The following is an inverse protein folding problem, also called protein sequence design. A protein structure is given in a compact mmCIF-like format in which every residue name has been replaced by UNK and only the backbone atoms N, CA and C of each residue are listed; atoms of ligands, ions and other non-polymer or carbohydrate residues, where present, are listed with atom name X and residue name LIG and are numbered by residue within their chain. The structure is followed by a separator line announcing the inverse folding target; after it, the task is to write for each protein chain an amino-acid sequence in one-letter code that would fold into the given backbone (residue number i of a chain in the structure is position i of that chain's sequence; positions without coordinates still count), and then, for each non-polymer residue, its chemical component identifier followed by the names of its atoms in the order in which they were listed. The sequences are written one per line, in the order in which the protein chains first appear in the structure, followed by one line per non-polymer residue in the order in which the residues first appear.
data_IF_689576742939
#
_entry.id   IF_689576742939
#
_cell.length_a   1.000
_cell.length_b   1.000
_cell.length_c   1.000
_cell.angle_alpha   90.00
_cell.angle_beta   90.00
_cell.angle_gamma   90.00
#
_symmetry.space_group_name_H-M   'P 1'
#
loop_
_entity.id
_entity.type
_entity.pdbx_description
1 polymer ?
#
# COMPACT_ATOMS: atom_id res chain seq x y z
N UNK A 1 25.52 -7.10 -7.84
CA UNK A 1 26.34 -7.56 -6.64
C UNK A 1 25.77 -8.42 -5.69
N UNK A 2 25.93 -9.32 -5.25
CA UNK A 2 25.34 -9.92 -3.88
C UNK A 2 26.12 -9.81 -2.63
N UNK A 3 26.70 -9.30 -1.91
CA UNK A 3 27.30 -9.41 -0.75
C UNK A 3 26.15 -8.98 0.48
N UNK A 4 27.32 -9.47 1.43
CA UNK A 4 25.82 -10.04 2.70
C UNK A 4 25.00 -8.37 2.97
N UNK A 5 25.28 -7.27 3.06
CA UNK A 5 24.66 -6.05 2.67
C UNK A 5 23.57 -5.91 1.89
N UNK A 6 23.80 -6.15 0.87
CA UNK A 6 22.43 -6.16 -0.13
C UNK A 6 21.35 -6.89 0.30
N UNK A 7 21.77 -8.18 0.78
CA UNK A 7 20.30 -9.09 1.36
C UNK A 7 19.89 -8.71 2.79
N UNK A 8 20.39 -8.13 3.14
CA UNK A 8 20.46 -6.99 4.65
C UNK A 8 19.35 -5.72 3.80
N UNK A 9 19.17 -4.92 2.57
CA UNK A 9 18.81 -3.79 2.42
C UNK A 9 17.13 -3.75 2.55
N UNK A 10 16.94 -3.01 3.39
CA UNK A 10 15.35 -2.57 3.75
C UNK A 10 15.29 -0.77 3.74
N UNK A 11 13.54 -1.08 3.56
CA UNK A 11 12.98 0.09 3.81
C UNK A 11 12.39 0.26 4.66
N UNK A 12 11.57 1.45 5.23
CA UNK A 12 10.59 1.57 6.38
C UNK A 12 9.41 2.30 5.77
N UNK A 13 8.30 1.20 6.00
CA UNK A 13 7.34 2.52 6.07
C UNK A 13 6.35 2.57 7.06
N UNK A 14 6.28 4.33 7.60
CA UNK A 14 5.77 4.76 8.78
C UNK A 14 4.40 4.40 8.78
N UNK A 15 3.57 4.69 10.12
CA UNK A 15 1.71 4.67 9.93
C UNK A 15 1.02 6.00 9.67
N UNK A 16 0.44 5.52 9.11
CA UNK A 16 -0.55 6.72 9.20
C UNK A 16 -1.45 7.03 10.06
N UNK A 17 -1.48 8.30 10.32
CA UNK A 17 -2.13 8.89 11.56
C UNK A 17 -2.53 9.79 11.21
N UNK A 18 -4.48 10.28 11.46
CA UNK A 18 -4.66 11.31 11.24
C UNK A 18 -5.61 11.77 12.49
N UNK A 19 -6.13 13.04 12.55
CA UNK A 19 -6.73 13.45 13.90
C UNK A 19 -7.93 12.39 13.77
N UNK A 20 -8.38 12.13 13.12
CA UNK A 20 -10.25 11.47 12.36
C UNK A 20 -10.15 10.01 13.11
N UNK A 21 -8.77 9.67 13.04
CA UNK A 21 -8.68 8.21 13.23
C UNK A 21 -7.62 7.95 14.83
N UNK A 22 -7.58 6.51 14.91
CA UNK A 22 -6.98 6.16 16.42
C UNK A 22 -6.22 5.31 15.33
N UNK A 23 -4.68 5.74 15.32
CA UNK A 23 -3.46 5.10 15.09
C UNK A 23 -3.28 4.65 15.81
N UNK A 24 -3.28 3.18 16.56
CA UNK A 24 -2.40 2.55 17.33
C UNK A 24 -0.80 2.15 17.18
N UNK A 25 -0.03 1.56 16.44
CA UNK A 25 0.90 1.35 15.93
C UNK A 25 1.65 2.71 15.39
N UNK A 26 2.96 3.06 15.95
CA UNK A 26 3.97 3.91 15.74
C UNK A 26 4.93 3.18 15.15
N UNK A 27 4.80 1.74 14.80
CA UNK A 27 6.33 1.15 14.40
C UNK A 27 5.97 1.34 12.89
N UNK A 28 6.87 1.41 12.18
CA UNK A 28 7.05 1.34 10.86
C UNK A 28 7.30 -0.01 10.56
N UNK A 29 6.43 -0.39 9.30
CA UNK A 29 6.51 -1.92 8.86
C UNK A 29 8.15 -1.91 7.92
N UNK A 30 9.14 -2.77 7.80
CA UNK A 30 10.31 -3.12 7.11
C UNK A 30 9.58 -3.65 5.85
N UNK A 31 10.18 -3.41 4.37
CA UNK A 31 10.16 -4.20 3.49
C UNK A 31 12.04 -4.09 2.64
N UNK A 32 11.95 -5.78 2.20
CA UNK A 32 13.27 -5.84 1.46
C UNK A 32 13.34 -4.67 0.44
N UNK A 33 13.88 -4.37 -0.08
CA UNK A 33 14.27 -4.12 -1.43
C UNK A 33 14.67 -4.96 -2.49
N UNK A 34 14.77 -6.01 -2.02
CA UNK A 34 14.67 -7.11 -2.91
C UNK A 34 13.40 -7.95 -2.31
N UNK A 35 12.44 -7.97 -3.20
CA UNK A 35 11.18 -8.46 -2.74
C UNK A 35 11.60 -10.11 -2.83
N UNK A 36 12.15 -10.41 -3.60
CA UNK A 36 12.73 -11.93 -4.09
C UNK A 36 12.96 -13.00 -2.80
N UNK A 37 13.43 -12.12 -1.89
CA UNK A 37 13.79 -13.00 -0.50
C UNK A 37 12.93 -13.31 0.08
N UNK A 38 11.19 -12.46 -0.17
CA UNK A 38 10.40 -13.17 1.00
C UNK A 38 9.96 -14.27 0.81
N UNK A 39 9.94 -15.06 1.79
CA UNK A 39 9.64 -17.00 0.99
C UNK A 39 7.98 -16.76 1.06
N UNK A 40 7.17 -16.36 1.30
CA UNK A 40 5.67 -16.80 1.41
C UNK A 40 5.32 -15.62 0.61
N UNK A 41 3.84 -16.45 -0.55
CA UNK A 41 3.92 -15.38 -1.53
C UNK A 41 2.67 -14.29 -1.39
N UNK A 42 1.60 -14.77 -0.38
CA UNK A 42 1.12 -13.58 0.31
C UNK A 42 2.18 -12.31 0.23
N UNK A 43 3.21 -12.31 1.82
CA UNK A 43 3.70 -11.48 2.06
C UNK A 43 4.87 -11.21 0.82
N UNK A 44 5.38 -11.98 -0.18
CA UNK A 44 6.24 -11.55 -1.11
C UNK A 44 5.52 -10.38 -2.08
N UNK A 45 4.10 -10.87 -1.96
CA UNK A 45 3.34 -10.11 -3.25
C UNK A 45 3.22 -9.03 -2.69
N UNK A 46 3.05 -8.16 -1.29
CA UNK A 46 2.95 -7.31 -0.65
C UNK A 46 4.28 -6.36 -0.57
N UNK A 47 5.67 -7.10 -0.43
CA UNK A 47 6.25 -6.78 -0.54
C UNK A 47 6.79 -6.05 -2.00
N UNK A 48 6.53 -6.78 -2.98
CA UNK A 48 6.46 -6.57 -4.34
C UNK A 48 5.92 -5.13 -4.46
N UNK A 49 5.01 -5.03 -4.28
CA UNK A 49 4.28 -3.49 -4.25
C UNK A 49 4.68 -2.49 -3.51
N UNK A 50 4.64 -2.96 -2.25
CA UNK A 50 5.43 -2.38 -1.23
C UNK A 50 7.25 -1.35 -2.39
N UNK A 51 7.75 -2.21 -2.32
CA UNK A 51 9.00 -1.37 -3.30
C UNK A 51 8.10 -0.72 -5.04
N UNK A 52 7.06 -0.97 -5.37
CA UNK A 52 6.95 -0.03 -6.57
C UNK A 52 6.63 0.87 -6.92
N UNK A 53 5.45 1.14 -5.30
CA UNK A 53 4.93 2.58 -4.89
C UNK A 53 5.89 3.10 -4.14
N UNK A 54 6.91 2.53 -3.56
CA UNK A 54 7.75 3.51 -2.68
C UNK A 54 8.47 4.18 -4.08
N UNK A 55 8.77 3.53 -4.98
CA UNK A 55 9.55 3.74 -5.86
C UNK A 55 9.28 4.84 -6.93
N UNK A 56 7.99 4.63 -7.10
CA UNK A 56 7.08 6.04 -7.28
C UNK A 56 6.88 7.04 -6.92
N UNK A 57 6.72 7.04 -5.44
CA UNK A 57 6.78 8.07 -4.43
C UNK A 57 7.89 8.56 -4.88
N UNK A 58 9.20 8.00 -4.75
CA UNK A 58 10.41 8.72 -4.45
C UNK A 58 10.54 9.45 -5.82
N UNK A 59 10.29 8.86 -7.00
CA UNK A 59 10.26 9.43 -8.08
C UNK A 59 9.22 11.39 -8.07
N UNK A 60 7.99 10.80 -7.49
CA UNK A 60 7.48 12.14 -7.07
C UNK A 60 7.69 13.04 -6.84
N UNK A 61 8.50 12.81 -5.69
CA UNK A 61 9.46 13.83 -4.94
C UNK A 61 10.49 14.13 -5.56
N UNK A 62 11.40 13.73 -6.00
CA UNK A 62 12.58 13.96 -6.86
C UNK A 62 12.31 15.17 -8.57
N UNK A 63 11.87 13.79 -8.87
CA UNK A 63 11.16 14.83 -9.95
C UNK A 63 10.15 15.65 -10.46
N UNK A 64 9.44 15.47 -9.53
CA UNK A 64 8.30 16.21 -9.60
C UNK A 64 7.57 17.50 -8.12
N UNK A 65 8.79 17.44 -7.36
CA UNK A 65 8.62 18.42 -6.14
C UNK A 65 7.15 18.10 -5.27
N UNK A 66 6.66 16.65 -5.53
CA UNK A 66 5.44 16.37 -4.95
C UNK A 66 5.29 16.34 -3.48
N UNK A 67 4.94 16.78 -2.64
CA UNK A 67 4.95 16.43 -0.90
C UNK A 67 4.14 15.39 -0.62
N UNK A 68 4.60 13.77 -1.52
CA UNK A 68 3.91 12.85 -1.58
C UNK A 68 4.80 11.55 -0.19
N UNK A 69 4.39 10.44 0.18
CA UNK A 69 4.31 10.29 1.49
C UNK A 69 3.75 8.37 1.26
N UNK A 70 4.69 7.58 1.97
CA UNK A 70 3.84 6.54 1.52
C UNK A 70 3.81 5.55 2.97
N UNK A 71 2.82 5.75 3.52
CA UNK A 71 1.94 4.71 4.73
C UNK A 71 1.54 3.37 4.95
N UNK A 72 1.82 3.13 5.80
CA UNK A 72 0.52 2.04 6.30
C UNK A 72 -0.55 2.70 7.11
N UNK A 73 -1.68 1.76 7.19
CA UNK A 73 -2.95 2.03 8.17
C UNK A 73 -3.07 0.74 9.10
N UNK A 74 -3.15 0.97 10.42
CA UNK A 74 -3.37 0.08 11.52
C UNK A 74 -4.22 0.63 12.39
N UNK A 75 -5.21 0.49 13.10
CA UNK A 75 -5.61 0.80 14.20
C UNK A 75 -6.31 -0.09 15.40
N UNK A 76 -6.54 0.63 16.55
CA UNK A 76 -7.25 0.03 17.78
C UNK A 76 -7.98 -1.55 17.30
N UNK A 77 -8.54 -1.39 16.16
CA UNK A 77 -9.84 -2.47 16.26
C UNK A 77 -9.00 -3.58 15.63
N UNK A 78 -7.86 -3.34 14.55
CA UNK A 78 -7.55 -4.50 14.10
C UNK A 78 -7.46 -4.27 11.95
N UNK A 79 -8.20 -2.93 12.34
CA UNK A 79 -8.34 -2.37 10.71
C UNK A 79 -7.34 -2.47 10.27
N UNK A 80 -6.85 -2.91 9.18
CA UNK A 80 -5.39 -2.24 8.34
C UNK A 80 -5.88 -2.03 7.17
N UNK A 81 -4.70 -1.13 6.74
CA UNK A 81 -4.34 -1.41 4.95
C UNK A 81 -3.32 -1.10 4.18
N UNK A 82 -2.70 -2.21 3.73
CA UNK A 82 -1.53 -2.69 3.44
C UNK A 82 -0.32 -1.10 3.24
N UNK A 83 -1.36 -0.04 2.52
CA UNK A 83 -0.41 1.34 1.69
C UNK A 83 -1.30 2.38 1.85
N UNK A 84 -1.31 3.51 2.50
CA UNK A 84 -2.02 4.74 1.88
C UNK A 84 -0.66 5.84 1.44
N UNK A 85 -1.00 6.02 0.25
CA UNK A 85 -0.05 7.22 -0.14
C UNK A 85 -1.04 8.30 0.15
N UNK A 86 -0.15 9.72 0.77
CA UNK A 86 -0.35 10.62 0.72
C UNK A 86 0.23 12.00 0.50
N UNK A 87 -0.43 13.06 0.02
CA UNK A 87 -0.11 14.33 -0.57
C UNK A 87 -0.37 15.15 0.75
N UNK A 88 0.86 16.59 1.00
CA UNK A 88 0.35 17.05 1.73
C UNK A 88 -0.63 16.24 3.43
N UNK A 89 -0.09 15.40 3.81
CA UNK A 89 -0.35 14.60 4.57
C UNK A 89 -1.94 14.22 4.65
N UNK A 90 -2.70 14.05 3.23
CA UNK A 90 -3.93 13.78 3.04
C UNK A 90 -4.14 12.60 1.75
N UNK A 91 -4.40 11.17 2.60
CA UNK A 91 -5.01 10.35 1.55
C UNK A 91 -5.20 10.50 0.41
N UNK A 92 -4.45 9.90 -0.77
CA UNK A 92 -4.93 10.19 -1.90
C UNK A 92 -4.96 8.55 -2.67
N UNK A 93 -4.59 7.96 -2.10
CA UNK A 93 -4.59 6.30 -2.98
C UNK A 93 -4.55 5.53 -1.44
N UNK A 94 -5.16 4.51 -1.72
CA UNK A 94 -5.37 3.50 -0.57
C UNK A 94 -4.92 2.21 -1.41
N UNK A 95 -4.03 1.43 -1.15
CA UNK A 95 -4.01 -0.10 -1.39
C UNK A 95 -4.30 -1.37 -0.56
N UNK A 96 -4.93 -2.41 -0.65
CA UNK A 96 -4.70 -3.61 -0.02
C UNK A 96 -4.56 -4.63 -1.06
N UNK A 97 -3.63 -5.39 -0.37
CA UNK A 97 -2.65 -6.53 -1.30
C UNK A 97 -3.81 -7.57 -0.68
N UNK A 98 -3.93 -8.79 -1.79
CA UNK A 98 -4.54 -9.99 -1.96
C UNK A 98 -4.00 -10.73 -2.73
N UNK A 99 -4.02 -12.16 -2.37
CA UNK A 99 -3.22 -13.16 -2.80
C UNK A 99 -4.10 -13.26 -4.42
N UNK A 100 -5.19 -13.81 -4.07
CA UNK A 100 -6.26 -13.81 -4.98
C UNK A 100 -7.53 -13.30 -4.64
N UNK A 101 -8.70 -13.61 -4.89
CA UNK A 101 -10.36 -12.98 -5.13
C UNK A 101 -10.54 -13.08 -3.98
N UNK A 102 -10.26 -12.18 -3.22
CA UNK A 102 -10.93 -12.47 -1.66
C UNK A 102 -12.31 -11.25 -1.61
N UNK A 103 -12.76 -10.91 -0.47
CA UNK A 103 -13.78 -9.87 -0.32
C UNK A 103 -13.08 -8.64 0.02
N UNK A 104 -14.05 -7.16 0.05
CA UNK A 104 -13.36 -6.57 0.45
C UNK A 104 -12.84 -6.46 2.09
N UNK A 105 -11.49 -6.04 1.93
CA UNK A 105 -10.97 -5.25 4.20
C UNK A 105 -11.69 -4.72 4.52
N UNK A 106 -12.60 -4.66 5.92
CA UNK A 106 -12.64 -3.80 6.37
C UNK A 106 -11.52 -2.46 6.60
N UNK A 107 -10.73 -2.42 7.26
CA UNK A 107 -9.85 -1.42 6.46
C UNK A 107 -9.87 -0.44 5.92
N UNK A 108 -10.19 -1.53 4.40
CA UNK A 108 -10.27 -0.64 3.37
C UNK A 108 -11.65 0.51 3.08
N UNK A 109 -12.44 -0.18 3.70
CA UNK A 109 -13.87 0.05 3.48
C UNK A 109 -14.02 1.65 4.57
N UNK A 110 -13.24 1.37 5.41
CA UNK A 110 -12.90 2.29 6.79
C UNK A 110 -12.50 3.35 6.66
N UNK A 111 -10.83 3.51 5.79
CA UNK A 111 -10.73 4.73 5.24
C UNK A 111 -11.40 5.31 4.19
N UNK A 112 -12.11 4.40 3.28
CA UNK A 112 -12.57 5.01 2.31
C UNK A 112 -13.62 5.85 2.78
N UNK A 113 -14.78 5.46 3.32
CA UNK A 113 -15.64 6.12 3.83
C UNK A 113 -15.35 7.89 4.77
N UNK A 114 -13.61 7.39 5.37
CA UNK A 114 -13.57 8.67 6.12
C UNK A 114 -12.56 9.63 5.19
N UNK A 115 -11.91 8.94 4.10
CA UNK A 115 -11.68 10.00 2.97
C UNK A 115 -11.94 9.44 1.31
N UNK A 116 -13.16 10.14 1.24
CA UNK A 116 -14.29 9.58 -0.30
C UNK A 116 -13.48 10.59 -1.53
N UNK A 117 -12.24 11.10 -1.57
CA UNK A 117 -11.91 11.49 -2.28
C UNK A 117 -10.64 10.65 -2.56
N UNK A 118 -10.14 9.99 -1.87
CA UNK A 118 -8.91 9.05 -2.01
C UNK A 118 -9.60 8.29 -3.27
N UNK A 119 -8.07 7.49 -4.08
CA UNK A 119 -8.83 6.29 -4.54
C UNK A 119 -8.39 5.22 -4.29
N UNK A 120 -9.23 3.89 -3.69
CA UNK A 120 -8.92 3.21 -2.98
C UNK A 120 -9.16 1.92 -4.05
N UNK A 121 -7.92 0.97 -3.97
CA UNK A 121 -7.73 -0.55 -4.61
C UNK A 121 -7.48 -1.53 -3.46
N UNK A 122 -8.24 -2.82 -3.66
CA UNK A 122 -8.16 -4.09 -3.62
C UNK A 122 -7.23 -4.77 -4.49
N UNK A 123 -5.85 -4.89 -4.66
CA UNK A 123 -5.36 -5.42 -5.67
C UNK A 123 -5.27 -7.01 -5.28
N UNK A 124 -4.51 -8.23 -6.66
CA UNK A 124 -4.69 -9.32 -6.36
C UNK A 124 -3.21 -9.62 -7.38
N UNK A 125 -2.86 -10.25 -6.79
CA UNK A 125 -1.23 -11.45 -7.68
C UNK A 125 -2.30 -12.02 -8.58
N UNK A 126 -3.36 -13.07 -8.44
CA UNK A 126 -3.53 -14.15 -8.79
C UNK A 126 -5.04 -14.14 -9.11
N UNK A 127 -5.77 -12.75 -8.93
CA UNK A 127 -6.98 -12.72 -8.89
C UNK A 127 -7.55 -12.39 -10.79
N UNK A 128 -8.87 -12.55 -10.91
CA UNK A 128 -9.32 -12.19 -12.26
C UNK A 128 -10.19 -11.13 -12.07
N UNK A 129 -10.58 -10.75 -11.28
CA UNK A 129 -11.97 -9.41 -10.44
C UNK A 129 -11.55 -8.60 -11.41
N UNK A 130 -12.44 -7.82 -11.88
CA UNK A 130 -12.06 -6.20 -12.07
C UNK A 130 -13.29 -5.86 -11.81
N UNK A 131 -13.50 -4.86 -10.90
CA UNK A 131 -15.14 -4.08 -10.98
C UNK A 131 -14.47 -2.96 -9.42
N UNK A 132 -15.59 -2.04 -9.61
CA UNK A 132 -15.73 -1.10 -8.80
C UNK A 132 -16.92 -1.20 -7.58
N UNK A 133 -16.86 -1.35 -6.33
CA UNK A 133 -17.92 -1.26 -5.54
C UNK A 133 -18.69 -0.19 -5.39
N UNK A 134 -19.73 -0.25 -5.23
CA UNK A 134 -21.00 0.58 -4.94
C UNK A 134 -20.27 1.90 -3.74
N UNK A 135 -19.18 1.74 -2.95
CA UNK A 135 -18.77 2.91 -2.22
C UNK A 135 -17.41 3.28 -3.04
N UNK A 136 -17.30 2.69 -4.48
CA UNK A 136 -15.86 3.20 -5.16
C UNK A 136 -14.71 2.50 -4.57
N UNK A 137 -14.51 1.59 -4.11
CA UNK A 137 -13.42 0.75 -4.77
C UNK A 137 -13.08 -0.20 -5.16
N UNK A 138 -12.01 0.24 -6.30
CA UNK A 138 -11.92 -0.45 -7.09
C UNK A 138 -11.18 -2.10 -6.70
N UNK A 139 -11.78 -3.23 -7.13
CA UNK A 139 -11.29 -4.79 -7.19
C UNK A 139 -10.52 -5.36 -8.54
N UNK A 140 -9.84 -5.42 -8.83
CA UNK A 140 -8.68 -5.75 -9.83
C UNK A 140 -7.17 -6.55 -9.55
N UNK A 141 -6.86 -7.38 -10.79
CA UNK A 141 -5.66 -7.46 -10.81
C UNK A 141 -4.45 -6.67 -10.37
N UNK A 142 -3.39 -6.61 -10.00
CA UNK A 142 -2.05 -5.84 -9.57
C UNK A 142 -1.69 -4.65 -10.66
N UNK A 143 -1.51 -5.76 -11.38
CA UNK A 143 -1.15 -4.97 -12.77
C UNK A 143 -1.79 -3.99 -13.62
N UNK A 144 -3.52 -3.37 -13.35
CA UNK A 144 -4.29 -2.77 -13.70
C UNK A 144 -3.77 -1.49 -12.78
N UNK A 145 -3.72 -1.45 -11.35
CA UNK A 145 -3.10 -0.25 -11.27
C UNK A 145 -1.42 0.19 -10.53
N UNK A 146 -0.80 -0.81 -11.24
CA UNK A 146 0.99 -0.64 -11.01
C UNK A 146 0.89 -0.11 -12.59
N UNK A 147 0.28 -0.68 -13.46
CA UNK A 147 0.89 0.44 -15.10
C UNK A 147 0.14 2.00 -14.69
N UNK A 148 -0.39 2.43 -13.82
CA UNK A 148 -0.67 3.74 -14.03
C UNK A 148 0.37 4.64 -13.22
N UNK A 149 1.44 3.95 -12.12
CA UNK A 149 2.52 4.42 -11.68
C UNK A 149 3.64 4.64 -12.22
N UNK A 150 3.93 4.41 -13.62
CA UNK A 150 4.99 4.86 -14.43
C UNK A 150 5.23 5.94 -15.15
#
# INVERSE_FOLDING_TARGET
MSGPWALHAIFRVPPFGAAKIRAVKKERKHYHLDWTLVPENGPRFENLVACHLAKWVEFEQDVKGRDVELRYFRDVDGREVDFVVCERAQPKLLVECKWGDDGIVRGLSYLKERFAAADAWQISATGKKDYVTPEGIRVAPALTLLRTLV
#
